data_IF_260649270707
#
_entry.id   IF_260649270707
#
_cell.length_a   1.000
_cell.length_b   1.000
_cell.length_c   1.000
_cell.angle_alpha   90.00
_cell.angle_beta   90.00
_cell.angle_gamma   90.00
#
_symmetry.space_group_name_H-M   'P 1'
#
loop_
_entity.id
_entity.type
_entity.pdbx_description
1 polymer ?
#
# COMPACT_ATOMS: atom_id res chain seq x y z
N UNK A 1 -2.87 4.88 -2.83
CA UNK A 1 -3.68 5.03 -3.63
C UNK A 1 -4.76 4.43 -2.90
N UNK A 2 -5.50 5.33 -2.63
CA UNK A 2 -6.75 5.34 -1.54
C UNK A 2 -8.44 5.37 -2.23
N UNK A 3 -8.52 4.36 -3.73
CA UNK A 3 -9.32 4.10 -4.03
C UNK A 3 -9.83 5.06 -5.21
N UNK A 4 -11.10 4.81 -6.02
CA UNK A 4 -11.40 5.40 -7.44
C UNK A 4 -12.58 6.53 -7.34
N UNK A 5 -12.79 6.99 -5.84
CA UNK A 5 -13.42 8.28 -5.63
C UNK A 5 -13.01 9.65 -6.13
N UNK A 6 -13.88 10.30 -6.44
CA UNK A 6 -13.08 11.61 -7.41
C UNK A 6 -12.27 12.45 -6.67
N UNK A 7 -12.30 12.10 -5.29
CA UNK A 7 -11.76 13.23 -3.77
C UNK A 7 -10.30 12.67 -3.43
N UNK A 8 -9.89 11.40 -3.88
CA UNK A 8 -8.65 10.66 -3.45
C UNK A 8 -8.40 10.34 -4.40
N UNK A 9 -8.59 10.59 -6.24
CA UNK A 9 -7.66 10.20 -7.39
C UNK A 9 -7.13 11.41 -7.61
N UNK A 10 -6.03 11.67 -6.83
CA UNK A 10 -5.26 12.88 -6.90
C UNK A 10 -3.43 12.22 -7.74
N UNK A 11 -3.35 13.20 -8.26
CA UNK A 11 -2.12 12.70 -9.40
C UNK A 11 -0.66 13.50 -8.68
N UNK A 12 0.79 13.39 -9.13
CA UNK A 12 1.36 14.65 -9.30
C UNK A 12 2.02 14.55 -10.22
N UNK A 13 1.77 15.69 -11.19
CA UNK A 13 2.37 15.77 -12.28
C UNK A 13 3.90 16.15 -12.53
N UNK A 14 4.27 15.61 -13.04
CA UNK A 14 5.83 16.20 -13.19
C UNK A 14 6.47 16.53 -11.73
N UNK A 15 6.59 15.25 -11.03
CA UNK A 15 7.56 15.19 -9.42
C UNK A 15 9.22 15.84 -10.11
N UNK A 16 9.69 16.96 -9.80
CA UNK A 16 10.72 16.90 -10.16
C UNK A 16 11.75 15.96 -9.53
N UNK A 17 13.07 16.24 -10.02
CA UNK A 17 14.44 15.32 -9.59
C UNK A 17 14.56 15.49 -7.70
N UNK A 18 15.39 14.49 -7.23
CA UNK A 18 14.81 13.94 -5.74
C UNK A 18 15.19 14.79 -4.94
N UNK A 19 16.43 15.99 -5.48
CA UNK A 19 17.46 16.48 -4.58
C UNK A 19 16.77 18.02 -4.77
N UNK A 20 15.86 18.84 -4.58
CA UNK A 20 15.14 20.45 -4.80
C UNK A 20 13.54 20.14 -5.19
N UNK A 21 12.90 18.85 -4.93
CA UNK A 21 11.39 19.02 -5.12
C UNK A 21 10.75 19.57 -4.24
N UNK A 22 9.65 20.31 -4.24
CA UNK A 22 8.63 20.30 -2.99
C UNK A 22 8.37 19.47 -2.21
N UNK A 23 8.32 19.07 -0.95
CA UNK A 23 7.84 18.07 0.04
C UNK A 23 6.12 18.33 0.10
N UNK A 24 5.54 19.34 -0.10
CA UNK A 24 4.61 19.41 -0.15
C UNK A 24 4.07 19.64 -1.53
N UNK A 25 2.72 19.71 -2.18
CA UNK A 25 2.49 19.87 -3.05
C UNK A 25 0.63 20.05 -3.31
N UNK A 26 0.16 21.12 -4.50
CA UNK A 26 -1.54 20.22 -4.70
C UNK A 26 -1.27 19.61 -5.74
N UNK A 27 -1.67 18.66 -5.66
CA UNK A 27 -2.23 17.57 -6.51
C UNK A 27 -3.19 18.32 -7.94
N UNK A 28 -3.10 17.66 -8.89
CA UNK A 28 -4.01 17.60 -9.90
C UNK A 28 -4.62 16.22 -10.55
N UNK A 29 -5.67 15.92 -10.94
CA UNK A 29 -6.60 15.22 -11.29
C UNK A 29 -5.99 13.95 -11.55
N UNK A 30 -5.61 13.13 -11.20
CA UNK A 30 -4.72 11.49 -11.43
C UNK A 30 -5.10 10.98 -12.74
N UNK A 31 -6.29 11.31 -13.31
CA UNK A 31 -7.21 11.12 -14.55
C UNK A 31 -7.95 11.73 -15.81
N UNK A 32 -7.51 11.86 -16.70
CA UNK A 32 -8.86 12.78 -17.78
C UNK A 32 -10.23 12.35 -17.08
N UNK A 33 -11.02 13.47 -17.41
CA UNK A 33 -12.46 13.57 -16.74
C UNK A 33 -12.32 13.97 -15.18
N UNK A 34 -11.61 13.95 -14.82
CA UNK A 34 -12.07 14.40 -13.89
C UNK A 34 -12.01 15.98 -13.35
N UNK A 35 -13.09 16.62 -13.06
CA UNK A 35 -12.70 18.18 -12.59
C UNK A 35 -11.10 18.81 -11.99
N UNK A 36 -10.67 20.08 -11.88
CA UNK A 36 -9.93 19.84 -10.85
C UNK A 36 -10.50 20.65 -9.64
N UNK A 37 -11.74 20.81 -9.72
CA UNK A 37 -12.58 20.93 -8.40
C UNK A 37 -12.56 19.72 -7.42
N UNK A 38 -12.07 18.68 -8.02
CA UNK A 38 -12.13 17.38 -7.39
C UNK A 38 -10.78 17.34 -6.40
N UNK A 39 -9.67 17.52 -7.14
CA UNK A 39 -8.91 17.52 -5.71
C UNK A 39 -7.97 18.68 -4.90
N UNK A 40 -9.32 20.40 -5.18
CA UNK A 40 -8.69 21.48 -4.71
C UNK A 40 -8.86 21.69 -3.03
N UNK A 41 -9.46 20.27 -2.30
CA UNK A 41 -9.23 20.85 -0.85
C UNK A 41 -8.30 19.12 -0.63
N UNK A 42 -7.21 18.84 -1.35
CA UNK A 42 -6.45 17.50 -1.23
C UNK A 42 -5.17 18.73 -1.34
N UNK A 43 -4.11 17.94 -0.24
CA UNK A 43 -2.58 18.72 -0.32
C UNK A 43 -1.89 17.04 -0.38
N UNK A 44 -0.53 16.81 -1.40
CA UNK A 44 -0.15 15.70 -1.07
C UNK A 44 1.28 16.17 -0.57
N UNK A 45 1.77 14.97 -0.18
CA UNK A 45 3.11 15.24 1.06
C UNK A 45 3.94 14.23 0.55
N UNK A 46 5.15 14.26 0.62
CA UNK A 46 6.45 13.25 0.50
C UNK A 46 6.02 12.35 1.35
N UNK A 47 6.22 11.51 1.02
CA UNK A 47 6.05 9.73 1.56
C UNK A 47 7.26 9.42 2.05
N UNK A 48 7.71 8.99 3.50
CA UNK A 48 9.22 8.53 4.46
C UNK A 48 9.79 10.10 4.44
N UNK A 49 9.23 11.10 4.45
CA UNK A 49 9.59 12.46 4.67
C UNK A 49 8.99 13.18 6.03
N UNK A 50 9.89 13.16 6.67
CA UNK A 50 9.19 14.07 8.45
C UNK A 50 8.88 15.33 8.45
N UNK A 51 10.01 16.05 7.67
CA UNK A 51 9.71 17.11 7.18
C UNK A 51 8.78 17.89 6.24
N UNK A 52 8.40 17.23 5.30
CA UNK A 52 7.24 16.91 4.56
C UNK A 52 6.30 17.50 5.61
N UNK A 53 6.25 16.68 6.77
CA UNK A 53 4.84 16.46 7.47
C UNK A 53 4.84 17.69 8.13
N UNK A 54 5.64 18.21 8.86
CA UNK A 54 5.88 19.67 9.45
C UNK A 54 5.58 20.80 8.66
N UNK A 55 6.31 20.78 7.25
CA UNK A 55 5.87 21.84 6.66
C UNK A 55 4.28 21.78 6.23
N UNK A 56 3.84 20.87 5.96
CA UNK A 56 2.25 20.72 5.77
C UNK A 56 1.26 21.40 7.07
N UNK A 57 1.85 21.15 8.36
CA UNK A 57 1.25 21.22 9.24
C UNK A 57 1.50 22.55 9.39
N UNK A 58 2.43 23.09 9.52
CA UNK A 58 3.02 24.73 9.77
C UNK A 58 1.97 25.49 9.09
N UNK A 59 1.93 25.03 7.67
CA UNK A 59 1.65 26.00 6.48
C UNK A 59 -0.22 25.63 7.13
N UNK A 60 -1.02 24.34 6.62
CA UNK A 60 -2.16 24.37 6.80
C UNK A 60 -2.92 23.99 7.96
N UNK A 61 -2.09 23.46 8.99
CA UNK A 61 -2.41 22.45 10.57
C UNK A 61 -3.62 23.48 10.70
N UNK A 62 -4.27 24.46 10.74
CA UNK A 62 -5.49 24.72 10.97
C UNK A 62 -6.62 24.75 9.94
N UNK A 63 -6.26 23.93 8.99
CA UNK A 63 -7.30 23.93 7.72
C UNK A 63 -7.40 22.38 7.44
N UNK A 64 -7.02 21.61 7.91
CA UNK A 64 -6.41 20.76 7.80
C UNK A 64 -7.44 19.49 8.29
N UNK A 65 -8.33 19.01 7.79
CA UNK A 65 -9.37 17.91 8.51
C UNK A 65 -8.75 16.46 8.64
N UNK A 66 -8.42 16.11 8.29
CA UNK A 66 -7.31 14.82 8.11
C UNK A 66 -6.11 14.67 7.64
N UNK A 67 -5.27 13.31 7.82
CA UNK A 67 -3.74 13.32 7.26
C UNK A 67 -4.21 11.27 6.73
N UNK A 68 -4.47 10.92 5.75
CA UNK A 68 -5.10 10.38 5.32
C UNK A 68 -3.35 9.19 4.79
N UNK A 69 -2.88 8.29 5.71
CA UNK A 69 -1.86 7.60 5.13
C UNK A 69 -2.03 5.83 4.98
N UNK A 70 -1.42 5.51 3.65
CA UNK A 70 -0.89 3.90 3.88
C UNK A 70 0.05 3.52 4.94
N UNK A 71 -0.06 3.16 5.93
CA UNK A 71 1.10 2.20 6.52
C UNK A 71 2.18 1.33 6.06
N UNK A 72 1.52 0.79 4.73
CA UNK A 72 2.75 0.61 3.80
C UNK A 72 1.63 0.73 2.37
N UNK A 73 3.21 1.86 1.60
CA UNK A 73 2.28 2.21 0.34
C UNK A 73 2.09 0.88 -0.86
N UNK A 74 1.09 0.70 -1.16
CA UNK A 74 1.06 -1.04 -1.96
C UNK A 74 0.86 -0.94 -2.92
N UNK A 75 0.26 -0.02 -3.82
CA UNK A 75 0.48 0.24 -5.36
C UNK A 75 1.44 0.58 -5.86
N UNK A 76 1.90 1.55 -5.21
CA UNK A 76 3.12 2.52 -5.20
C UNK A 76 4.14 2.02 -4.77
N UNK A 77 4.55 1.20 -4.79
CA UNK A 77 5.71 0.22 -4.60
C UNK A 77 5.94 -1.10 -3.13
N UNK A 78 5.07 -0.93 -2.78
CA UNK A 78 5.13 -2.16 -1.44
C UNK A 78 6.29 -1.70 -0.83
N UNK A 79 6.10 0.02 -0.22
CA UNK A 79 6.99 0.32 0.49
C UNK A 79 6.30 0.82 1.89
N UNK A 80 7.16 0.16 2.82
CA UNK A 80 7.05 0.38 4.15
C UNK A 80 7.20 1.91 4.72
N UNK A 81 5.93 2.56 5.59
CA UNK A 81 6.30 3.67 6.18
C UNK A 81 7.67 3.64 7.03
N UNK A 82 8.44 4.62 7.21
CA UNK A 82 9.55 4.60 8.25
C UNK A 82 8.88 5.26 9.81
N UNK A 83 9.62 4.66 10.64
CA UNK A 83 8.32 4.83 11.73
C UNK A 83 8.97 6.39 12.29
N UNK A 84 9.99 7.37 11.89
CA UNK A 84 9.97 8.56 12.58
C UNK A 84 8.72 9.09 11.79
N UNK A 85 8.62 9.29 10.46
CA UNK A 85 7.27 9.56 9.49
C UNK A 85 6.16 9.42 10.05
N UNK A 86 5.47 8.22 10.06
CA UNK A 86 4.11 7.88 11.31
C UNK A 86 4.16 8.44 12.42
N UNK A 87 5.57 8.31 13.23
CA UNK A 87 5.54 9.01 14.33
C UNK A 87 5.05 10.26 14.52
N UNK A 88 5.87 11.10 13.40
CA UNK A 88 5.60 12.51 12.96
C UNK A 88 3.84 12.90 12.44
N UNK A 89 3.80 11.99 11.61
CA UNK A 89 2.05 12.64 11.10
C UNK A 89 1.17 11.89 12.88
N UNK A 90 1.55 10.97 13.81
CA UNK A 90 0.60 10.58 14.66
C UNK A 90 0.73 12.23 15.77
N UNK A 91 1.97 12.28 16.10
CA UNK A 91 2.56 13.75 16.56
C UNK A 91 1.60 14.75 16.58
N UNK A 92 1.99 15.36 15.37
CA UNK A 92 1.07 16.41 14.69
C UNK A 92 0.01 16.73 14.60
N UNK A 93 -0.94 15.04 14.36
CA UNK A 93 -1.81 15.35 14.09
C UNK A 93 -3.07 15.43 15.46
N UNK A 94 -2.19 14.93 16.16
CA UNK A 94 -2.91 15.32 17.84
C UNK A 94 -2.40 16.70 18.13
N UNK A 95 -1.43 17.39 18.04
CA UNK A 95 -1.10 18.65 18.41
C UNK A 95 -1.76 19.61 17.55
N UNK A 96 -2.78 19.30 16.26
CA UNK A 96 -3.61 20.28 15.19
C UNK A 96 -4.64 20.16 15.93
N UNK A 97 -5.29 18.70 15.83
CA UNK A 97 -6.34 18.31 15.95
C UNK A 97 -7.08 17.90 14.71
N UNK A 98 -6.48 17.30 14.01
CA UNK A 98 -6.55 16.31 12.83
C UNK A 98 -6.61 15.03 12.98
N UNK A 99 -6.99 14.60 12.34
CA UNK A 99 -7.63 13.14 12.41
C UNK A 99 -6.55 12.30 11.38
N UNK A 100 -5.92 11.54 11.80
CA UNK A 100 -5.30 10.60 11.60
C UNK A 100 -5.98 9.65 11.08
N UNK A 101 -5.82 9.12 9.58
CA UNK A 101 -6.24 8.04 9.15
C UNK A 101 -5.64 7.15 8.55
N UNK A 102 -5.70 5.87 8.96
CA UNK A 102 -4.99 4.23 8.39
C UNK A 102 -5.47 4.00 7.27
N UNK A 103 -4.90 4.09 5.84
CA UNK A 103 -5.49 2.90 4.88
C UNK A 103 -4.76 1.86 5.09
N UNK A 104 -5.55 0.68 5.55
CA UNK A 104 -4.83 -0.72 6.05
C UNK A 104 -5.66 -1.85 4.95
N UNK A 105 -6.58 -0.67 3.74
CA UNK A 105 -6.65 -1.82 2.33
C UNK A 105 -5.65 -2.88 1.88
N UNK A 106 -4.79 -2.49 2.08
CA UNK A 106 -3.29 -3.79 1.38
C UNK A 106 -2.86 -3.85 3.05
N UNK A 107 -2.34 -3.39 3.95
CA UNK A 107 -1.28 -3.61 5.09
C UNK A 107 -2.28 -4.80 6.30
N UNK A 108 -3.20 -4.44 6.30
CA UNK A 108 -4.28 -5.15 7.69
C UNK A 108 -3.81 -6.44 7.49
N UNK A 109 -3.19 -7.54 6.70
CA UNK A 109 -3.19 -8.29 6.83
C UNK A 109 -1.31 -8.70 7.23
N UNK A 110 -0.54 -7.23 7.75
CA UNK A 110 0.56 -8.01 8.63
C UNK A 110 0.46 -8.56 9.80
N UNK A 111 -0.49 -7.91 10.69
CA UNK A 111 -1.13 -8.27 11.80
C UNK A 111 -2.69 -8.43 12.60
N UNK A 112 -2.66 -9.09 13.58
CA UNK A 112 -3.74 -9.53 13.98
C UNK A 112 -4.62 -8.00 13.87
N UNK A 113 -3.69 -6.77 14.53
CA UNK A 113 -4.14 -5.10 14.73
C UNK A 113 -3.64 -4.95 13.48
N UNK A 114 -3.09 -4.79 12.42
CA UNK A 114 -2.66 -4.48 11.30
C UNK A 114 -1.36 -3.78 11.19
N UNK A 115 -1.07 -3.21 10.35
CA UNK A 115 0.70 -2.40 9.93
C UNK A 115 0.71 -1.60 11.31
N UNK A 116 -0.32 -0.57 11.54
CA UNK A 116 -0.85 0.23 12.54
C UNK A 116 -0.33 -0.92 13.68
N UNK A 117 -0.61 -2.02 14.10
CA UNK A 117 -0.17 -2.26 15.45
C UNK A 117 1.48 -2.39 15.50
N UNK A 118 1.91 -2.83 14.49
CA UNK A 118 3.30 -3.14 14.54
C UNK A 118 4.15 -2.18 14.68
N UNK A 119 3.86 -0.76 14.06
CA UNK A 119 4.25 0.33 14.02
C UNK A 119 3.95 1.39 15.09
N UNK A 120 3.16 0.49 16.29
CA UNK A 120 3.35 0.85 17.12
C UNK A 120 2.13 2.13 17.15
N UNK A 121 1.43 2.61 16.21
CA UNK A 121 0.43 3.60 15.72
C UNK A 121 -0.76 3.44 16.16
N UNK A 122 -1.67 4.72 16.88
CA UNK A 122 -3.03 3.81 17.42
C UNK A 122 -3.91 5.11 16.11
N UNK A 123 -4.23 5.10 14.84
CA UNK A 123 -5.33 6.48 14.04
C UNK A 123 -6.41 6.24 14.91
N UNK A 124 -6.90 7.42 14.35
CA UNK A 124 -8.33 8.04 14.60
C UNK A 124 -9.49 6.49 14.39
N UNK A 125 -8.82 7.08 12.83
CA UNK A 125 -10.05 5.83 11.92
C UNK A 125 -9.26 4.99 10.93
N UNK A 126 -9.44 3.73 10.71
CA UNK A 126 -8.67 2.95 10.00
C UNK A 126 -9.55 2.26 9.00
N UNK A 127 -9.04 2.48 7.65
CA UNK A 127 -9.84 1.70 6.26
C UNK A 127 -9.43 0.53 6.27
N UNK A 128 -10.30 -0.44 5.74
CA UNK A 128 -9.92 -1.72 5.27
C UNK A 128 -11.29 -2.15 4.52
N UNK A 129 -10.81 -3.29 3.41
CA UNK A 129 -10.82 -3.89 2.18
C UNK A 129 -10.36 -4.95 2.11
N UNK A 130 -10.37 -5.51 0.63
CA UNK A 130 -9.45 -6.80 0.35
C UNK A 130 -9.84 -8.18 0.99
N UNK A 131 -9.05 -8.25 1.73
CA UNK A 131 -8.53 -9.19 2.86
C UNK A 131 -9.69 -9.79 3.81
N UNK A 132 -10.58 -8.46 3.92
CA UNK A 132 -11.63 -8.82 4.67
C UNK A 132 -12.71 -9.57 4.33
N UNK A 133 -12.74 -9.29 2.88
CA UNK A 133 -13.39 -10.00 2.36
C UNK A 133 -13.80 -11.38 1.93
N UNK A 134 -12.61 -12.36 2.60
CA UNK A 134 -12.55 -13.59 1.41
C UNK A 134 -13.26 -14.15 0.42
N UNK A 135 -12.18 -13.00 -0.76
CA UNK A 135 -12.67 -12.98 -2.08
C UNK A 135 -13.44 -12.49 -3.02
N UNK A 136 -14.89 -11.78 -2.11
CA UNK A 136 -15.37 -10.63 -2.38
C UNK A 136 -15.41 -9.57 -1.99
N UNK A 137 -16.09 -8.19 -2.50
CA UNK A 137 -15.88 -6.91 -3.01
C UNK A 137 -16.58 -6.38 -1.49
N UNK A 138 -16.13 -5.84 -0.83
CA UNK A 138 -16.13 -5.56 0.62
C UNK A 138 -14.99 -4.13 1.28
N UNK A 139 -15.77 -3.20 1.45
CA UNK A 139 -15.13 -2.10 2.20
C UNK A 139 -15.28 -2.22 3.28
N UNK A 140 -14.75 -1.59 4.27
CA UNK A 140 -14.97 -1.29 5.82
C UNK A 140 -14.14 0.28 6.29
N UNK A 141 -15.16 0.70 7.66
CA UNK A 141 -13.68 1.86 8.36
C UNK A 141 -14.25 1.52 9.88
N UNK A 142 -13.69 1.49 9.94
CA UNK A 142 -13.58 1.62 11.72
C UNK A 142 -12.61 3.08 12.39
N UNK A 143 -12.78 3.02 13.85
CA UNK A 143 -11.84 4.53 14.43
C UNK A 143 -12.81 4.12 15.99
N UNK A 144 -11.95 5.43 16.49
CA UNK A 144 -12.97 6.40 17.86
C UNK A 144 -14.32 6.47 17.84
N UNK A 145 -14.97 5.94 18.80
CA UNK A 145 -16.65 6.24 19.10
C UNK A 145 -17.04 7.36 18.64
N UNK A 146 -15.91 8.75 18.92
CA UNK A 146 -16.14 9.99 18.71
C UNK A 146 -16.39 10.28 16.74
N UNK A 147 -15.98 9.57 16.19
CA UNK A 147 -16.36 9.89 14.51
C UNK A 147 -17.67 8.61 14.04
N UNK A 148 -17.28 7.54 14.90
CA UNK A 148 -18.23 6.25 14.02
C UNK A 148 -18.99 6.47 14.68
N UNK A 149 -19.74 7.20 15.89
CA UNK A 149 -20.87 7.23 16.19
C UNK A 149 -22.11 8.28 15.57
N UNK A 150 -20.99 9.42 14.32
CA UNK A 150 -21.31 10.13 13.17
C UNK A 150 -22.12 9.14 12.09
N UNK A 151 -21.99 7.87 11.94
CA UNK A 151 -22.62 7.28 11.37
C UNK A 151 -23.86 6.17 11.91
N UNK A 152 -24.06 6.36 13.22
CA UNK A 152 -24.93 6.08 13.68
C UNK A 152 -26.70 6.29 12.95
N UNK A 153 -27.60 5.37 13.00
CA UNK A 153 -29.09 6.01 12.46
C UNK A 153 -29.24 7.54 13.27
N UNK A 154 -29.99 8.25 12.14
CA UNK A 154 -30.03 9.77 12.55
C UNK A 154 -30.80 10.03 13.95
N UNK A 155 -31.83 8.93 14.83
CA UNK A 155 -32.42 9.13 15.59
C UNK A 155 -31.34 8.93 16.89
N UNK A 156 -30.39 8.55 16.70
CA UNK A 156 -29.39 8.17 17.28
C UNK A 156 -27.95 8.76 17.84
N UNK A 157 -27.96 10.29 16.72
CA UNK A 157 -27.72 11.12 16.80
C UNK A 157 -26.21 11.03 15.18
N UNK A 158 -26.62 10.41 14.19
CA UNK A 158 -25.93 10.10 13.47
C UNK A 158 -26.15 11.04 12.19
N UNK A 159 -25.07 11.74 11.75
CA UNK A 159 -24.95 12.75 10.65
C UNK A 159 -24.18 12.46 9.54
N UNK A 160 -23.56 11.33 9.39
CA UNK A 160 -23.39 10.75 8.30
C UNK A 160 -24.20 9.63 7.16
N UNK A 161 -24.45 9.70 6.32
CA UNK A 161 -25.22 8.56 6.24
C UNK A 161 -24.18 7.85 5.30
N UNK A 162 -24.41 6.41 5.50
CA UNK A 162 -23.61 5.11 5.10
C UNK A 162 -24.93 4.53 4.22
N UNK A 163 -25.08 4.73 2.88
CA UNK A 163 -25.80 3.89 2.08
C UNK A 163 -24.74 3.65 0.70
N UNK A 164 -25.28 2.27 0.86
CA UNK A 164 -24.36 1.56 -0.41
C UNK A 164 -25.55 0.28 -0.65
N UNK A 165 -26.15 0.00 -2.03
CA UNK A 165 -27.30 -1.58 -1.92
C UNK A 165 -26.41 -2.32 -1.76
N UNK A 166 -25.42 -2.64 -1.69
CA UNK A 166 -24.48 -3.83 -1.24
C UNK A 166 -23.53 -3.89 -0.04
N UNK A 167 -23.80 -2.81 0.74
CA UNK A 167 -23.18 -2.66 2.13
C UNK A 167 -23.93 -4.04 2.94
N UNK A 168 -22.86 -4.20 3.72
CA UNK A 168 -22.93 -5.65 4.39
C UNK A 168 -23.98 -6.75 3.47
N UNK A 169 -23.38 -6.76 2.49
CA UNK A 169 -24.16 -7.88 1.58
C UNK A 169 -23.60 -9.21 2.34
N UNK A 170 -24.49 -9.88 2.12
CA UNK A 170 -24.39 -11.45 3.29
C UNK A 170 -23.54 -12.43 2.62
N UNK A 171 -23.15 -12.29 1.45
CA UNK A 171 -22.58 -13.42 0.81
C UNK A 171 -20.36 -12.60 1.41
N UNK A 172 -20.30 -11.37 0.82
CA UNK A 172 -19.50 -11.12 1.37
C UNK A 172 -18.92 -10.93 2.73
N UNK A 173 -19.63 -10.73 3.91
CA UNK A 173 -19.77 -10.66 5.32
C UNK A 173 -19.78 -12.30 5.76
N UNK A 174 -20.54 -13.34 5.30
CA UNK A 174 -19.92 -14.34 5.50
C UNK A 174 -18.36 -15.54 5.05
N UNK A 175 -17.90 -14.71 3.42
CA UNK A 175 -16.88 -15.43 3.19
C UNK A 175 -15.28 -14.48 3.79
N UNK A 176 -15.75 -13.19 4.07
CA UNK A 176 -14.95 -12.72 5.19
C UNK A 176 -14.97 -13.09 6.66
N UNK A 177 -15.85 -13.29 6.90
CA UNK A 177 -15.99 -13.96 8.44
C UNK A 177 -14.97 -15.07 8.27
N UNK A 178 -15.36 -16.25 7.72
CA UNK A 178 -14.29 -17.23 6.99
C UNK A 178 -12.63 -16.82 6.78
N UNK A 179 -12.54 -15.93 5.87
CA UNK A 179 -11.13 -15.98 5.48
C UNK A 179 -10.83 -15.37 6.73
N UNK A 180 -11.15 -14.22 7.48
CA UNK A 180 -10.62 -13.60 8.57
C UNK A 180 -10.42 -14.64 9.77
N UNK A 181 -11.32 -15.40 10.18
CA UNK A 181 -10.87 -16.74 11.40
C UNK A 181 -9.87 -17.73 10.49
N UNK A 182 -9.50 -17.99 9.36
CA UNK A 182 -8.56 -18.73 8.76
C UNK A 182 -7.03 -17.77 9.11
N UNK A 183 -7.42 -16.58 8.81
CA UNK A 183 -6.49 -15.59 9.34
C UNK A 183 -5.49 -15.51 10.42
N UNK A 184 -5.83 -16.35 11.32
CA UNK A 184 -5.62 -16.05 12.76
C UNK A 184 -3.52 -15.78 13.19
N UNK A 185 -3.38 -15.18 14.02
CA UNK A 185 -2.05 -15.24 14.29
C UNK A 185 -0.68 -15.88 13.95
N UNK A 186 -1.00 -17.56 14.03
CA UNK A 186 -0.20 -18.23 13.49
C UNK A 186 0.16 -18.58 11.78
N UNK A 187 -1.40 -18.14 10.99
CA UNK A 187 -1.35 -18.22 9.62
C UNK A 187 -0.55 -16.74 9.50
N UNK A 188 -0.64 -15.60 9.99
CA UNK A 188 -0.52 -14.61 9.13
C UNK A 188 1.26 -14.36 9.71
N UNK A 189 2.13 -15.30 10.80
CA UNK A 189 3.10 -15.32 11.12
C UNK A 189 3.87 -16.52 10.22
N UNK A 190 3.51 -17.19 9.91
CA UNK A 190 3.95 -18.15 9.06
C UNK A 190 4.03 -17.67 7.38
N UNK A 191 2.87 -16.81 7.01
CA UNK A 191 2.43 -16.37 5.48
C UNK A 191 4.12 -15.18 5.80
N UNK A 192 4.02 -14.05 6.64
CA UNK A 192 5.39 -13.42 6.91
C UNK A 192 6.35 -13.79 6.57
N UNK A 193 6.69 -14.86 7.55
CA UNK A 193 8.09 -15.59 7.34
C UNK A 193 8.59 -16.54 5.59
N UNK A 194 7.33 -16.90 5.05
CA UNK A 194 7.70 -17.06 3.45
C UNK A 194 7.34 -15.78 3.03
N UNK A 195 7.30 -15.07 3.40
CA UNK A 195 7.36 -13.45 2.32
C UNK A 195 8.45 -13.02 2.68
N UNK A 196 9.46 -12.78 3.75
CA UNK A 196 11.06 -12.84 4.18
C UNK A 196 11.55 -13.74 2.76
N UNK A 197 11.11 -15.43 3.03
CA UNK A 197 12.24 -16.23 2.22
C UNK A 197 12.09 -16.12 0.76
N UNK A 198 10.82 -15.46 0.36
CA UNK A 198 10.80 -14.69 -0.72
C UNK A 198 11.95 -13.73 -1.34
N UNK A 199 11.43 -12.62 -0.60
CA UNK A 199 12.11 -11.37 -0.59
C UNK A 199 13.76 -11.56 -0.93
N UNK A 200 14.48 -12.59 0.26
CA UNK A 200 15.51 -12.68 0.21
C UNK A 200 16.15 -13.81 -0.41
N UNK A 201 15.87 -14.54 -1.07
CA UNK A 201 15.58 -15.22 -2.22
C UNK A 201 15.62 -14.24 -3.53
N UNK A 202 14.79 -13.93 -3.83
CA UNK A 202 14.48 -12.94 -5.24
C UNK A 202 15.78 -11.91 -5.03
N UNK A 203 16.53 -11.57 -3.86
CA UNK A 203 17.62 -11.04 -3.88
C UNK A 203 18.81 -11.57 -4.09
N UNK A 204 19.08 -12.25 -3.46
CA UNK A 204 20.19 -13.49 -4.12
C UNK A 204 20.29 -13.55 -5.66
N UNK A 205 18.73 -13.79 -5.92
CA UNK A 205 18.98 -14.01 -7.65
C UNK A 205 19.53 -12.81 -8.24
N UNK A 206 18.73 -11.81 -7.68
CA UNK A 206 19.14 -10.22 -8.22
C UNK A 206 20.89 -10.21 -8.28
N UNK A 207 21.37 -10.85 -7.13
CA UNK A 207 22.85 -10.17 -6.95
C UNK A 207 24.07 -11.44 -7.76
N UNK A 208 23.20 -12.74 -7.89
CA UNK A 208 23.76 -13.76 -8.75
C UNK A 208 23.93 -13.29 -10.32
N UNK A 209 23.14 -12.62 -10.48
CA UNK A 209 22.65 -12.17 -12.22
C UNK A 209 23.61 -10.59 -12.51
N UNK A 210 24.40 -9.98 -11.10
CA UNK A 210 24.23 -8.32 -11.26
C UNK A 210 23.09 -7.90 -11.84
N UNK A 211 21.67 -7.68 -11.75
CA UNK A 211 20.91 -7.21 -12.31
C UNK A 211 20.42 -5.84 -11.47
N UNK A 212 20.31 -4.96 -12.49
CA UNK A 212 19.69 -3.80 -11.74
C UNK A 212 18.35 -3.72 -11.34
N UNK A 213 18.03 -4.32 -10.27
CA UNK A 213 16.60 -4.28 -9.84
C UNK A 213 17.09 -4.85 -8.04
N UNK A 214 15.85 -4.55 -7.34
CA UNK A 214 15.86 -4.30 -5.98
C UNK A 214 14.21 -5.04 -5.74
N UNK A 215 13.85 -5.19 -4.09
CA UNK A 215 12.67 -5.68 -3.86
C UNK A 215 12.20 -4.83 -2.49
N UNK A 216 11.71 -4.72 -2.68
CA UNK A 216 10.59 -3.84 -1.43
C UNK A 216 9.32 -4.53 -1.49
N UNK A 217 9.02 -4.68 0.07
CA UNK A 217 8.13 -5.13 0.68
C UNK A 217 8.66 -5.39 2.82
N UNK A 218 6.90 -5.93 3.21
CA UNK A 218 7.22 -6.60 4.36
C UNK A 218 6.28 -7.54 4.49
N UNK A 219 6.61 -8.77 5.79
CA UNK A 219 5.72 -9.42 5.69
C UNK A 219 5.28 -10.39 4.60
N UNK A 220 4.41 -10.60 4.57
CA UNK A 220 3.14 -11.81 2.86
C UNK A 220 3.52 -10.09 1.72
N UNK A 221 4.09 -9.51 2.05
CA UNK A 221 3.94 -8.60 0.65
C UNK A 221 5.62 -8.05 -0.11
N UNK A 222 5.55 -8.14 -1.60
CA UNK A 222 6.55 -7.68 -2.02
C UNK A 222 6.38 -6.97 -3.44
N UNK A 223 7.13 -6.39 -3.89
CA UNK A 223 7.24 -6.06 -5.11
C UNK A 223 8.49 -5.90 -5.80
N UNK A 224 9.50 -6.42 -6.90
CA UNK A 224 10.24 -6.17 -7.72
C UNK A 224 10.33 -5.04 -8.68
N UNK A 225 11.49 -4.68 -8.49
CA UNK A 225 11.79 -3.14 -9.08
C UNK A 225 12.77 -3.05 -10.00
N UNK A 226 13.05 -2.76 -11.24
CA UNK A 226 13.79 -2.76 -12.42
C UNK A 226 15.07 -1.11 -12.03
N UNK A 227 15.26 -1.30 -11.19
CA UNK A 227 16.23 0.18 -10.78
C UNK A 227 17.23 -0.22 -9.43
N UNK A 228 18.33 0.61 -9.79
CA UNK A 228 19.19 -0.08 -9.16
C UNK A 228 19.83 1.51 -7.79
N UNK A 229 18.40 2.78 -8.19
CA UNK A 229 18.28 3.67 -7.45
C UNK A 229 17.63 3.39 -6.07
N UNK A 230 18.26 3.42 -4.75
CA UNK A 230 17.34 3.56 -3.61
C UNK A 230 15.71 3.63 -3.71
N UNK A 231 14.53 2.74 -3.85
CA UNK A 231 12.83 3.17 -3.46
C UNK A 231 12.92 3.70 -2.20
N UNK A 232 12.15 5.05 -2.31
CA UNK A 232 11.67 5.22 -1.17
C UNK A 232 10.34 5.80 -0.77
N UNK A 233 10.10 6.25 -2.68
CA UNK A 233 8.45 6.82 -2.60
C UNK A 233 8.22 6.63 -3.86
N UNK A 234 7.04 7.22 -4.15
CA UNK A 234 6.20 6.77 -5.47
C UNK A 234 7.37 7.10 -6.81
N UNK A 235 7.91 8.27 -6.37
CA UNK A 235 8.92 8.68 -7.44
C UNK A 235 10.17 8.01 -7.90
N UNK A 236 10.58 7.55 -6.73
CA UNK A 236 11.90 6.36 -6.67
C UNK A 236 11.06 5.14 -7.96
N UNK A 237 10.08 4.58 -7.36
CA UNK A 237 9.30 3.37 -8.25
C UNK A 237 9.13 3.76 -9.60
N UNK A 238 8.62 5.23 -10.07
CA UNK A 238 8.52 5.78 -11.18
C UNK A 238 9.51 5.94 -12.57
N UNK A 239 10.99 5.63 -11.46
CA UNK A 239 12.16 5.65 -12.22
C UNK A 239 12.84 4.53 -12.85
N UNK A 240 12.05 3.44 -12.43
CA UNK A 240 11.74 1.76 -12.61
C UNK A 240 11.59 1.43 -14.04
N UNK A 241 12.45 0.51 -14.73
CA UNK A 241 12.37 0.20 -15.92
C UNK A 241 10.88 -0.63 -16.45
N UNK A 242 10.01 -0.22 -17.08
CA UNK A 242 8.41 -0.79 -17.61
C UNK A 242 8.57 -2.18 -18.64
N UNK A 243 9.92 -1.74 -19.13
CA UNK A 243 9.89 -2.64 -19.93
C UNK A 243 10.71 -4.42 -19.38
N UNK A 244 11.48 -4.21 -18.60
CA UNK A 244 12.19 -5.44 -17.99
C UNK A 244 11.18 -5.69 -17.10
N UNK A 245 10.21 -4.87 -16.50
CA UNK A 245 9.22 -5.52 -15.61
C UNK A 245 8.25 -6.14 -16.27
N UNK A 246 7.91 -6.07 -17.05
CA UNK A 246 6.77 -6.67 -17.79
C UNK A 246 7.06 -7.55 -18.39
N UNK A 247 8.77 -8.03 -18.97
CA UNK A 247 9.18 -9.19 -19.23
C UNK A 247 9.27 -10.05 -17.99
N UNK A 248 9.73 -9.44 -17.15
CA UNK A 248 10.04 -10.29 -15.76
C UNK A 248 8.33 -10.82 -15.34
N UNK A 249 7.66 -10.29 -15.57
CA UNK A 249 5.70 -10.90 -15.45
C UNK A 249 5.54 -11.31 -16.61
N UNK A 250 5.83 -11.63 -17.19
CA UNK A 250 5.70 -12.87 -18.84
C UNK A 250 6.46 -13.92 -18.46
N UNK A 251 7.96 -13.52 -18.33
CA UNK A 251 8.65 -14.69 -17.99
C UNK A 251 8.02 -15.56 -16.44
N UNK A 252 7.75 -14.70 -15.13
CA UNK A 252 7.07 -15.73 -14.49
C UNK A 252 6.07 -16.45 -14.71
N UNK A 253 4.88 -15.70 -15.36
CA UNK A 253 3.77 -16.42 -15.57
C UNK A 253 3.92 -17.49 -16.74
N UNK A 254 4.54 -17.78 -17.58
CA UNK A 254 5.10 -18.91 -18.37
C UNK A 254 5.75 -20.18 -17.29
N UNK A 255 6.44 -19.98 -16.03
CA UNK A 255 6.55 -20.67 -14.90
C UNK A 255 5.68 -21.15 -13.98
N UNK A 256 4.47 -20.87 -14.50
CA UNK A 256 2.99 -20.75 -13.28
C UNK A 256 3.35 -19.62 -12.54
N UNK A 257 4.13 -18.84 -12.54
CA UNK A 257 4.10 -17.72 -11.04
C UNK A 257 3.63 -16.16 -11.67
N UNK A 258 2.39 -16.41 -11.03
CA UNK A 258 1.71 -14.83 -11.16
C UNK A 258 1.76 -13.72 -10.45
N UNK A 259 2.28 -13.00 -10.77
CA UNK A 259 2.68 -11.57 -10.34
C UNK A 259 1.71 -10.46 -10.72
N UNK A 260 1.35 -9.25 -10.83
CA UNK A 260 1.34 -7.98 -10.91
C UNK A 260 2.35 -7.53 -12.29
N UNK A 261 1.66 -6.95 -12.95
CA UNK A 261 2.67 -6.52 -14.51
C UNK A 261 3.45 -5.40 -14.12
N UNK A 262 3.22 -4.72 -12.63
CA UNK A 262 3.90 -4.08 -12.14
C UNK A 262 5.52 -4.75 -11.21
N UNK A 263 5.41 -5.61 -10.99
CA UNK A 263 6.13 -6.41 -9.87
C UNK A 263 5.44 -6.54 -8.83
N UNK A 264 4.47 -6.65 -8.41
CA UNK A 264 3.83 -5.90 -7.19
C UNK A 264 2.60 -7.90 -6.94
N UNK A 265 3.09 -8.75 -5.75
CA UNK A 265 2.75 -9.96 -5.44
C UNK A 265 2.84 -10.18 -3.98
N UNK A 266 1.80 -10.79 -3.75
CA UNK A 266 1.17 -11.25 -2.37
C UNK A 266 1.03 -12.54 -2.11
N UNK A 267 1.99 -13.07 -0.99
CA UNK A 267 1.76 -14.70 -0.42
C UNK A 267 0.13 -15.00 0.09
N UNK A 268 -0.66 -16.70 0.36
CA UNK A 268 -1.67 -16.86 0.73
C UNK A 268 -1.50 -17.90 1.25
N UNK A 269 -2.06 -17.60 2.57
CA UNK A 269 -2.12 -18.97 3.34
C UNK A 269 -2.33 -20.84 3.00
N UNK A 270 -2.70 -20.82 1.54
CA UNK A 270 -2.79 -22.52 0.86
C UNK A 270 -1.15 -22.30 0.60
N UNK A 271 -0.29 -21.31 0.60
CA UNK A 271 0.85 -21.47 0.06
C UNK A 271 1.84 -22.24 0.56
N UNK A 272 2.46 -23.28 0.35
CA UNK A 272 3.43 -24.24 0.72
C UNK A 272 4.74 -24.22 0.33
N UNK A 273 6.03 -24.30 1.12
CA UNK A 273 7.54 -24.31 0.70
C UNK A 273 7.78 -24.48 -1.12
N UNK A 274 7.14 -25.23 -1.49
CA UNK A 274 7.35 -25.27 -2.96
C UNK A 274 7.09 -24.67 -3.68
N UNK A 275 5.83 -23.68 -3.29
CA UNK A 275 5.36 -22.65 -4.22
C UNK A 275 6.09 -21.36 -3.88
N UNK A 276 7.07 -21.39 -2.78
CA UNK A 276 8.49 -20.31 -2.57
C UNK A 276 9.39 -20.51 -3.10
N UNK A 277 9.82 -21.68 -3.28
CA UNK A 277 10.87 -22.28 -4.30
C UNK A 277 10.74 -21.91 -5.96
N UNK A 278 9.84 -22.17 -5.91
CA UNK A 278 9.09 -21.91 -7.91
C UNK A 278 8.84 -20.58 -7.92
N UNK A 279 8.66 -19.55 -7.35
CA UNK A 279 8.53 -17.77 -7.12
C UNK A 279 10.34 -17.87 -7.51
N UNK A 280 10.94 -18.22 -6.74
CA UNK A 280 12.69 -18.01 -6.58
C UNK A 280 13.32 -18.79 -7.63
N UNK A 281 12.76 -19.78 -8.19
CA UNK A 281 13.32 -20.31 -8.97
C UNK A 281 13.13 -19.95 -10.51
N UNK A 282 11.99 -19.87 -10.87
CA UNK A 282 11.19 -18.88 -11.95
C UNK A 282 11.48 -17.73 -11.92
N UNK A 283 12.26 -17.05 -11.14
CA UNK A 283 12.34 -15.93 -11.06
C UNK A 283 14.27 -15.71 -11.70
N UNK A 284 15.02 -17.10 -11.34
CA UNK A 284 16.36 -17.40 -11.28
C UNK A 284 16.20 -17.26 -13.04
N UNK A 285 15.44 -18.08 -12.94
CA UNK A 285 15.38 -18.53 -14.74
C UNK A 285 14.99 -17.73 -15.57
N UNK A 286 13.84 -17.04 -15.27
CA UNK A 286 13.65 -15.55 -16.13
C UNK A 286 14.80 -14.55 -16.50
N UNK A 287 15.53 -14.08 -15.27
CA UNK A 287 16.93 -13.40 -15.38
C UNK A 287 17.73 -14.11 -16.12
N UNK A 288 18.02 -15.49 -16.17
CA UNK A 288 19.07 -16.34 -17.28
C UNK A 288 18.97 -15.65 -18.68
N UNK A 289 16.97 -15.90 -18.79
CA UNK A 289 16.75 -15.81 -20.12
C UNK A 289 17.01 -14.01 -20.52
N UNK A 290 17.01 -13.67 -19.56
CA UNK A 290 16.76 -11.91 -20.29
C UNK A 290 18.17 -11.33 -20.12
N UNK A 291 19.68 -11.99 -19.66
CA UNK A 291 20.57 -11.76 -19.43
C UNK A 291 21.24 -12.45 -20.89
N UNK A 292 20.85 -13.65 -21.36
CA UNK A 292 21.25 -14.08 -22.75
C UNK A 292 20.87 -13.48 -24.19
N UNK A 293 19.50 -12.61 -23.53
CA UNK A 293 18.71 -12.11 -24.67
C UNK A 293 19.70 -10.46 -24.48
N UNK A 294 20.73 -10.09 -23.46
CA UNK A 294 21.23 -8.91 -23.59
C UNK A 294 20.06 -7.48 -23.14
N UNK A 295 19.36 -7.96 -22.38
CA UNK A 295 18.46 -7.25 -22.07
C UNK A 295 18.95 -6.43 -20.85
N UNK A 296 19.96 -6.57 -19.96
CA UNK A 296 20.41 -5.85 -18.89
C UNK A 296 21.67 -6.18 -18.92
#
# INVERSE_FOLDING_TARGET
YHGSTDGVLVGHEDLPAPDGAERVTTPKPAMAGLPDSATKDAILMRYNDPEAVLEAVTKYGHELAAILVEPIQGAAGMIPAEPEFIETIRKETERFGIVMICDEVISLRQAVGGAQAFMGVTPDITTMAKIIGGGFPIGAVGGKNEFMSRLNAPQDGGIVANLGTYSANPVSMRAGLVGMQLLDEAAIARINQQGQLVRDGLTQVILKHDAPAQVTGTGSLFMIHWTSEPIRDARTVERANPDLGMLTFIGLANRGVQISMRGLACLSTPMVESDIQAIVSGFDDTLSELKQENWF
#
